data_IF_409024315942
#
_entry.id   IF_409024315942
#
_cell.length_a   1.000
_cell.length_b   1.000
_cell.length_c   1.000
_cell.angle_alpha   90.00
_cell.angle_beta   90.00
_cell.angle_gamma   90.00
#
_symmetry.space_group_name_H-M   'P 1'
#
loop_
_entity.id
_entity.type
_entity.pdbx_description
1 polymer ?
#
# COMPACT_ATOMS: atom_id res chain seq x y z
N UNK A 1 -8.45 -18.01 -6.71
CA UNK A 1 -8.61 -16.79 -6.81
C UNK A 1 -8.04 -16.40 -8.45
N UNK A 2 -9.05 -15.50 -8.99
CA UNK A 2 -8.34 -15.64 -10.72
C UNK A 2 -7.94 -14.25 -10.57
N UNK A 3 -7.02 -13.97 -10.99
CA UNK A 3 -6.60 -12.31 -11.18
C UNK A 3 -7.22 -11.90 -12.59
N UNK A 4 -7.92 -10.61 -12.49
CA UNK A 4 -8.69 -10.05 -13.41
C UNK A 4 -7.58 -9.00 -14.23
N UNK A 5 -6.83 -8.45 -13.37
CA UNK A 5 -5.49 -7.02 -14.02
C UNK A 5 -4.41 -6.99 -13.10
N UNK A 6 -3.32 -6.87 -13.89
CA UNK A 6 -1.79 -6.14 -13.35
C UNK A 6 -1.49 -5.26 -13.21
N UNK A 7 -1.18 -4.36 -12.27
CA UNK A 7 -0.66 -3.34 -12.44
C UNK A 7 0.55 -2.52 -11.76
N UNK A 8 1.05 -2.34 -12.68
CA UNK A 8 2.73 -2.06 -12.17
C UNK A 8 2.58 -0.87 -10.88
N UNK A 9 3.24 -0.71 -9.61
CA UNK A 9 3.06 0.08 -8.72
C UNK A 9 4.47 -0.04 -8.33
N UNK A 10 4.76 1.84 -7.93
CA UNK A 10 5.55 2.18 -7.25
C UNK A 10 5.78 2.87 -6.12
N UNK A 11 6.73 3.01 -5.40
CA UNK A 11 6.69 3.30 -4.05
C UNK A 11 7.33 4.88 -3.76
N UNK A 12 6.57 5.79 -3.68
CA UNK A 12 7.22 7.46 -2.70
C UNK A 12 7.38 7.41 -1.30
N UNK A 13 8.68 7.98 -1.16
CA UNK A 13 8.42 8.04 0.67
C UNK A 13 8.46 9.68 0.77
N UNK A 14 7.32 10.50 1.20
CA UNK A 14 6.85 11.74 1.50
C UNK A 14 6.80 12.02 3.17
N UNK A 15 7.09 13.26 3.57
CA UNK A 15 7.03 13.73 4.62
C UNK A 15 5.44 14.17 4.55
N UNK A 16 4.74 14.52 4.11
CA UNK A 16 3.15 14.76 3.89
C UNK A 16 2.59 14.49 2.61
N UNK A 17 1.43 14.92 2.95
CA UNK A 17 0.63 14.10 1.28
C UNK A 17 -0.74 15.40 1.49
N UNK A 18 -0.43 16.09 0.19
CA UNK A 18 -1.86 16.09 -0.31
C UNK A 18 -2.60 15.59 -1.08
N UNK A 19 -3.98 15.26 -0.92
CA UNK A 19 -5.01 14.51 -1.25
C UNK A 19 -4.94 14.60 -2.79
N UNK A 20 -4.89 16.05 -3.41
CA UNK A 20 -5.06 16.47 -4.91
C UNK A 20 -4.11 15.79 -5.55
N UNK A 21 -2.69 15.97 -5.17
CA UNK A 21 -1.25 15.16 -5.45
C UNK A 21 -1.03 13.93 -5.85
N UNK A 22 -1.75 13.17 -5.50
CA UNK A 22 -2.21 11.72 -5.48
C UNK A 22 -2.10 11.26 -7.07
N UNK A 23 -1.20 10.52 -7.32
CA UNK A 23 -1.19 9.77 -8.63
C UNK A 23 -1.39 8.28 -8.63
N UNK A 24 -2.44 7.82 -9.71
CA UNK A 24 -2.63 6.42 -9.65
C UNK A 24 -1.28 5.36 -9.84
N UNK A 25 -1.10 4.36 -9.51
CA UNK A 25 -0.19 3.24 -8.89
C UNK A 25 0.75 3.95 -8.93
N UNK A 26 0.90 5.11 -7.37
CA UNK A 26 1.88 5.33 -6.98
C UNK A 26 1.61 5.18 -4.95
N UNK A 27 2.16 4.10 -4.74
CA UNK A 27 1.67 4.02 -3.24
C UNK A 27 2.92 4.77 -2.44
N UNK A 28 2.15 5.82 -1.50
CA UNK A 28 2.94 6.99 -0.63
C UNK A 28 3.18 5.97 1.04
N UNK A 29 3.98 6.70 1.43
CA UNK A 29 5.00 5.88 2.17
C UNK A 29 5.24 7.00 2.99
N UNK A 30 4.68 7.68 4.69
CA UNK A 30 5.24 8.31 5.57
C UNK A 30 5.83 7.70 6.67
N UNK A 31 6.83 7.63 6.83
CA UNK A 31 7.87 6.65 7.46
C UNK A 31 8.16 7.08 9.12
N UNK A 32 7.59 8.39 8.91
CA UNK A 32 7.83 8.99 10.36
C UNK A 32 6.48 8.26 11.09
N UNK A 33 5.37 8.42 10.64
CA UNK A 33 4.14 8.31 11.11
C UNK A 33 3.31 6.75 10.83
N UNK A 34 4.10 6.19 9.89
CA UNK A 34 4.09 4.60 9.62
C UNK A 34 2.35 4.68 8.73
N UNK A 35 2.17 5.31 7.79
CA UNK A 35 1.09 5.54 7.23
C UNK A 35 1.55 5.14 5.85
N UNK A 36 0.61 4.19 4.98
CA UNK A 36 0.38 4.52 3.69
C UNK A 36 -1.11 4.41 3.31
N UNK A 37 -0.59 5.43 1.98
CA UNK A 37 -1.75 6.22 0.79
C UNK A 37 -1.67 6.30 -0.03
N UNK A 38 -2.85 5.94 -1.12
CA UNK A 38 -2.51 5.95 -2.42
C UNK A 38 -3.91 5.91 -2.71
N UNK A 39 -4.53 5.79 -4.08
CA UNK A 39 -5.54 5.89 -4.61
C UNK A 39 -5.87 4.28 -4.74
N UNK A 40 -7.10 3.87 -4.44
CA UNK A 40 -7.06 2.51 -5.25
C UNK A 40 -7.46 2.25 -6.04
N UNK A 41 -6.71 0.74 -6.79
CA UNK A 41 -6.70 0.11 -8.46
C UNK A 41 -8.61 0.04 -8.97
N UNK A 42 -9.09 0.49 -7.91
CA UNK A 42 -10.52 0.03 -9.03
C UNK A 42 -10.84 1.44 -10.04
N UNK A 43 -12.04 1.13 -10.66
CA UNK A 43 -12.34 2.15 -11.57
C UNK A 43 -12.47 3.79 -10.61
N UNK A 44 -13.15 3.75 -9.50
CA UNK A 44 -13.38 4.96 -8.67
C UNK A 44 -12.19 5.74 -8.18
N UNK A 45 -11.14 4.92 -8.47
CA UNK A 45 -9.64 5.40 -7.39
C UNK A 45 -9.94 5.78 -6.12
N UNK A 46 -10.80 5.37 -5.60
CA UNK A 46 -11.19 5.89 -4.19
C UNK A 46 -9.83 6.11 -3.10
N UNK A 47 -9.55 6.93 -2.31
CA UNK A 47 -8.44 7.19 -1.42
C UNK A 47 -8.36 5.85 -0.43
N UNK A 48 -7.24 5.98 0.04
CA UNK A 48 -7.02 4.79 1.05
C UNK A 48 -5.97 5.37 1.73
N UNK A 49 -6.25 5.34 2.67
CA UNK A 49 -4.86 5.83 3.74
C UNK A 49 -5.36 4.87 5.07
N UNK A 50 -3.88 4.00 4.92
CA UNK A 50 -4.37 3.22 6.40
C UNK A 50 -2.79 3.03 6.73
N UNK A 51 -2.79 2.60 8.50
CA UNK A 51 -1.64 2.78 9.02
C UNK A 51 -0.49 1.25 8.43
N UNK A 52 0.43 1.60 8.47
CA UNK A 52 1.54 0.14 8.34
C UNK A 52 1.94 -0.29 9.71
N UNK A 53 1.62 -1.57 10.14
CA UNK A 53 2.09 -2.10 11.33
C UNK A 53 3.46 -2.67 11.08
N UNK A 54 3.92 -3.02 9.77
CA UNK A 54 5.84 -3.83 10.08
C UNK A 54 5.77 -2.89 8.33
N UNK A 55 6.91 -1.93 8.58
CA UNK A 55 7.69 -1.67 7.66
C UNK A 55 9.33 -2.16 7.61
N UNK A 56 9.24 -3.20 6.67
CA UNK A 56 10.61 -3.87 6.56
C UNK A 56 11.34 -3.25 5.06
N UNK A 57 12.29 -1.95 5.41
CA UNK A 57 13.52 -1.65 3.95
C UNK A 57 14.45 -2.26 3.87
N UNK A 58 14.57 -3.32 2.79
CA UNK A 58 16.14 -4.14 2.86
C UNK A 58 16.69 -4.84 3.37
N UNK A 59 15.88 -5.54 4.33
CA UNK A 59 15.89 -6.43 5.70
C UNK A 59 15.71 -5.62 6.77
N UNK A 60 15.78 -4.51 7.09
CA UNK A 60 15.50 -3.59 8.52
C UNK A 60 14.06 -2.96 8.27
N UNK A 61 13.25 -3.49 9.72
CA UNK A 61 12.05 -3.53 10.30
C UNK A 61 11.92 -2.56 11.42
N UNK A 62 10.83 -1.80 10.87
CA UNK A 62 9.99 -0.86 12.38
C UNK A 62 8.71 -1.45 12.20
N UNK A 63 8.13 -1.56 13.34
CA UNK A 63 6.81 -2.16 13.86
C UNK A 63 5.99 -0.58 14.15
N UNK A 64 4.75 -0.54 14.04
CA UNK A 64 4.05 0.34 14.67
C UNK A 64 3.11 -0.02 16.04
N UNK A 65 2.57 0.53 16.73
CA UNK A 65 2.51 -0.01 17.94
C UNK A 65 0.40 0.14 17.41
N UNK A 66 -0.01 0.32 16.49
CA UNK A 66 -1.03 0.36 16.02
C UNK A 66 -1.80 -1.05 15.83
N UNK A 67 -2.60 -1.57 16.68
CA UNK A 67 -3.29 -2.55 16.56
C UNK A 67 -4.70 -2.71 15.58
N UNK A 68 -4.58 -1.77 14.62
CA UNK A 68 -6.17 -1.76 13.86
C UNK A 68 -5.80 -2.56 12.63
N UNK A 69 -6.71 -2.58 11.66
CA UNK A 69 -6.42 -2.51 9.82
C UNK A 69 -5.23 -1.57 9.84
N UNK A 70 -4.69 -3.11 8.79
CA UNK A 70 -3.25 -2.35 8.80
C UNK A 70 -2.31 -3.04 7.54
N UNK A 71 -1.15 -2.40 7.28
CA UNK A 71 -0.62 -2.82 6.38
C UNK A 71 1.08 -3.57 6.54
N UNK A 72 1.26 -4.88 6.11
CA UNK A 72 2.42 -5.14 6.32
C UNK A 72 3.54 -4.85 5.14
N UNK A 73 4.23 -3.92 5.05
CA UNK A 73 4.80 -3.28 3.84
C UNK A 73 6.16 -4.04 3.72
N UNK A 74 6.66 -4.24 2.72
CA UNK A 74 8.17 -4.84 2.59
C UNK A 74 8.49 -4.10 0.90
N UNK A 75 9.72 -3.62 1.09
CA UNK A 75 10.77 -2.51 0.07
C UNK A 75 11.46 -3.67 0.00
N UNK A 76 12.39 -3.95 -1.15
CA UNK A 76 13.12 -4.31 -1.35
C UNK A 76 14.19 -4.43 -2.89
N UNK A 77 14.88 -4.14 -3.06
CA UNK A 77 15.50 -3.69 -4.38
C UNK A 77 14.39 -2.94 -4.88
N UNK A 78 14.07 -1.61 -4.71
CA UNK A 78 13.02 -0.58 -5.16
C UNK A 78 11.78 -1.45 -5.49
N UNK A 79 11.47 -2.54 -5.05
CA UNK A 79 10.36 -2.91 -5.19
C UNK A 79 8.99 -3.51 -3.74
N UNK A 80 8.02 -2.75 -4.01
CA UNK A 80 7.28 -2.61 -2.86
C UNK A 80 6.32 -3.74 -2.84
N UNK A 81 6.00 -4.66 -2.07
CA UNK A 81 5.66 -6.00 -1.48
C UNK A 81 4.16 -5.55 -0.44
N UNK A 82 2.67 -5.91 -0.87
CA UNK A 82 1.76 -4.80 0.57
C UNK A 82 1.09 -5.94 1.09
N UNK A 83 1.41 -6.83 2.19
CA UNK A 83 -0.01 -7.42 2.97
C UNK A 83 -1.08 -6.82 3.42
N UNK A 84 -2.49 -7.10 3.21
CA UNK A 84 -3.13 -6.46 4.26
C UNK A 84 -3.16 -7.63 5.23
N UNK A 85 -3.19 -6.69 6.39
CA UNK A 85 -3.55 -7.43 7.77
C UNK A 85 -5.42 -7.25 8.02
N UNK A 86 -5.48 -8.45 7.25
CA UNK A 86 -7.03 -8.90 7.54
C UNK A 86 -8.16 -7.84 6.71
N UNK A 87 -8.58 -8.03 5.69
CA UNK A 87 -10.03 -8.18 5.36
C UNK A 87 -10.78 -6.88 6.32
N UNK A 88 -10.73 -5.93 5.74
CA UNK A 88 -12.48 -4.85 5.52
C UNK A 88 -12.47 -3.46 5.34
N UNK A 89 -13.27 -3.87 3.94
CA UNK A 89 -14.49 -2.73 3.40
C UNK A 89 -13.35 -1.33 2.88
N UNK A 90 -14.22 -0.48 1.94
CA UNK A 90 -15.47 -1.08 1.24
C UNK A 90 -14.93 -0.92 -0.62
N UNK A 91 -14.25 -1.06 -0.99
CA UNK A 91 -14.27 -1.53 -2.23
C UNK A 91 -13.91 -2.96 -2.48
N UNK A 92 -14.70 -3.23 -3.64
CA UNK A 92 -15.10 -4.55 -4.34
C UNK A 92 -13.33 -5.03 -5.03
N UNK A 93 -12.41 -3.92 -5.53
CA UNK A 93 -11.11 -4.83 -5.84
C UNK A 93 -10.41 -4.91 -4.89
N UNK A 94 -10.53 -6.12 -4.35
CA UNK A 94 -9.02 -6.47 -3.48
C UNK A 94 -8.04 -6.55 -4.34
N UNK A 95 -6.88 -6.67 -4.00
CA UNK A 95 -5.90 -6.61 -4.36
C UNK A 95 -4.41 -7.25 -4.07
N UNK A 96 -3.67 -7.63 -4.27
CA UNK A 96 -2.33 -8.10 -3.56
C UNK A 96 -1.03 -7.54 -4.15
N UNK A 97 -0.30 -6.74 -3.85
CA UNK A 97 0.97 -5.97 -4.22
C UNK A 97 1.97 -6.88 -3.65
N UNK A 98 2.97 -7.61 -4.84
CA UNK A 98 4.12 -8.26 -4.83
C UNK A 98 4.92 -7.91 -5.83
N UNK A 99 6.26 -7.80 -5.28
CA UNK A 99 6.96 -7.03 -6.15
C UNK A 99 6.91 -6.23 -6.94
N UNK A 100 6.24 -5.22 -6.54
CA UNK A 100 5.95 -4.20 -7.40
C UNK A 100 4.87 -4.35 -8.44
N UNK A 101 3.69 -5.31 -8.13
CA UNK A 101 2.79 -5.74 -9.10
C UNK A 101 1.58 -5.90 -8.39
N UNK A 102 0.67 -5.10 -8.17
CA UNK A 102 -0.84 -5.37 -7.55
C UNK A 102 -1.50 -6.04 -8.56
N UNK A 103 -2.11 -7.19 -8.29
CA UNK A 103 -2.57 -8.61 -8.86
C UNK A 103 -4.28 -7.71 -8.27
N UNK A 104 -5.42 -7.86 -9.13
CA UNK A 104 -6.38 -7.20 -8.88
C UNK A 104 -7.18 -8.41 -9.03
N UNK A 105 -8.40 -9.06 -8.13
CA UNK A 105 -8.92 -10.04 -8.15
C UNK A 105 -10.10 -10.01 -7.77
#
# INVERSE_FOLDING_TARGET
>A
MRTLKKVPVTVEFVSDINIDDLKPNIMYIRKDKMYLTHLCFCEDKCFVNLPISTLTIDGVSKQSDDKGCSWDVEIKNEKITVKPSILNHPCECHYIITNGIANIV
#
